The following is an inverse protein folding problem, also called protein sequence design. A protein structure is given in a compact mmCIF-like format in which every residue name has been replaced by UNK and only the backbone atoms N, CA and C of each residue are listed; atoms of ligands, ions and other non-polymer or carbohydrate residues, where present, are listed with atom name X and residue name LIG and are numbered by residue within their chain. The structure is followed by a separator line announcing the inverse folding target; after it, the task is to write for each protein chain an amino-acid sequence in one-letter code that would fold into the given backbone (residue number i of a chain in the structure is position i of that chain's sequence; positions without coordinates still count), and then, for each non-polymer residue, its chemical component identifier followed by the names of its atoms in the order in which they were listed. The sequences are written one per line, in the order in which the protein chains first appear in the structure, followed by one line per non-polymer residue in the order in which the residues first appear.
data_IF_405396217712
#
_entry.id   IF_405396217712
#
_cell.length_a   1.000
_cell.length_b   1.000
_cell.length_c   1.000
_cell.angle_alpha   90.00
_cell.angle_beta   90.00
_cell.angle_gamma   90.00
#
_symmetry.space_group_name_H-M   'P 1'
#
loop_
_entity.id
_entity.type
_entity.pdbx_description
1 polymer ?
#
# COMPACT_ATOMS: atom_id res chain seq x y z
N UNK A 1 -0.34 -9.47 19.93
CA UNK A 1 -0.97 -8.32 19.07
C UNK A 1 -0.43 -7.73 18.03
N UNK A 2 -0.35 -7.95 16.94
CA UNK A 2 0.13 -7.54 15.69
C UNK A 2 -0.71 -6.71 15.11
N UNK A 3 -0.58 -5.33 14.72
CA UNK A 3 -0.53 -4.58 13.71
C UNK A 3 0.45 -3.96 12.56
N UNK A 4 1.08 -4.09 11.35
CA UNK A 4 1.48 -4.42 10.53
C UNK A 4 1.24 -3.49 9.48
N UNK A 5 2.09 -2.54 9.48
CA UNK A 5 1.85 -1.60 8.26
C UNK A 5 2.58 -1.65 7.22
N UNK A 6 2.55 -2.00 5.85
CA UNK A 6 3.29 -2.23 4.64
C UNK A 6 2.63 -0.92 3.77
N UNK A 7 4.06 -0.55 3.48
CA UNK A 7 4.37 1.15 2.80
C UNK A 7 5.32 1.12 1.78
N UNK A 8 5.10 2.43 0.61
CA UNK A 8 6.13 2.28 0.08
C UNK A 8 5.28 2.98 -1.52
N UNK A 9 5.78 3.38 -2.25
CA UNK A 9 6.11 3.77 -3.18
C UNK A 9 4.17 3.19 -4.35
N UNK A 10 3.55 3.78 -5.27
CA UNK A 10 2.70 3.01 -5.76
C UNK A 10 3.79 2.45 -7.02
N UNK A 11 3.60 0.91 -7.54
CA UNK A 11 3.93 0.22 -8.26
C UNK A 11 4.81 -1.01 -7.17
N UNK A 12 4.91 -0.50 -5.73
CA UNK A 12 6.14 -1.06 -5.57
C UNK A 12 5.12 -2.99 -4.83
N UNK A 13 4.72 -3.33 -4.81
CA UNK A 13 4.27 -4.62 -4.86
C UNK A 13 3.03 -4.55 -3.53
N UNK A 14 3.07 -3.39 -2.44
CA UNK A 14 2.53 -3.65 -0.99
C UNK A 14 1.37 -4.63 -1.11
N UNK A 15 0.56 -4.21 -2.12
CA UNK A 15 -0.99 -5.22 -1.71
C UNK A 15 -0.85 -6.21 -2.43
N UNK A 16 -0.08 -6.87 -3.54
CA UNK A 16 -0.02 -8.64 -2.94
C UNK A 16 1.07 -8.69 -2.15
N UNK A 17 2.54 -8.49 -1.88
CA UNK A 17 2.72 -8.57 -0.54
C UNK A 17 1.96 -8.89 0.79
N UNK A 18 1.16 -8.29 1.31
CA UNK A 18 0.45 -7.63 1.99
C UNK A 18 -0.91 -8.94 2.24
N UNK A 19 -1.38 -8.72 0.59
CA UNK A 19 -2.33 -9.88 0.46
C UNK A 19 -1.63 -11.34 0.81
N UNK A 20 -0.76 -11.33 0.24
CA UNK A 20 0.10 -13.12 0.73
C UNK A 20 0.27 -13.49 1.82
N UNK A 21 1.21 -12.37 2.67
CA UNK A 21 1.54 -12.48 4.02
C UNK A 21 0.52 -12.73 4.85
N UNK A 22 -0.92 -12.10 5.16
CA UNK A 22 -2.22 -12.24 5.42
C UNK A 22 -2.32 -13.39 5.06
N UNK A 23 -2.56 -14.49 4.27
CA UNK A 23 -2.72 -15.79 3.80
C UNK A 23 -1.62 -16.39 4.57
N UNK A 24 -0.77 -16.44 4.66
CA UNK A 24 0.55 -17.24 5.68
C UNK A 24 0.56 -17.19 6.93
N UNK A 25 0.08 -16.49 7.55
CA UNK A 25 -0.03 -15.56 9.03
C UNK A 25 -1.54 -15.61 9.60
N UNK A 26 -2.59 -15.84 8.48
CA UNK A 26 -4.21 -15.80 9.41
C UNK A 26 -4.02 -14.33 9.92
N UNK A 27 -3.78 -13.25 9.63
CA UNK A 27 -4.49 -12.17 9.54
C UNK A 27 -4.96 -10.83 9.07
N UNK A 28 -6.01 -10.07 9.63
CA UNK A 28 -6.71 -9.86 8.49
C UNK A 28 -5.94 -8.59 7.93
N UNK A 29 -6.47 -8.58 6.57
CA UNK A 29 -5.95 -7.65 5.26
C UNK A 29 -6.62 -6.61 5.06
N UNK A 30 -6.19 -5.67 4.68
CA UNK A 30 -7.09 -3.87 3.97
C UNK A 30 -5.83 -3.35 3.46
N UNK A 31 -6.09 -3.00 2.14
CA UNK A 31 -5.45 -1.65 1.42
C UNK A 31 -6.44 -0.42 1.87
N UNK A 32 -5.35 0.64 1.77
CA UNK A 32 -6.09 1.89 1.52
C UNK A 32 -6.94 2.45 0.85
N UNK A 33 -7.10 1.57 -0.17
CA UNK A 33 -8.13 2.14 -1.03
C UNK A 33 -9.48 1.33 -0.60
N UNK A 34 -9.50 0.54 -0.08
CA UNK A 34 -10.93 -0.29 0.34
C UNK A 34 -11.59 0.72 1.72
N UNK A 35 -10.86 1.50 2.03
CA UNK A 35 -11.20 2.94 3.12
C UNK A 35 -11.88 3.79 2.20
N UNK A 36 -10.85 4.41 1.28
CA UNK A 36 -11.01 5.94 0.23
C UNK A 36 -12.70 5.47 -0.54
N UNK A 37 -12.51 4.11 -0.73
CA UNK A 37 -13.31 3.84 -1.86
C UNK A 37 -14.58 2.89 -1.29
N UNK A 38 -16.19 3.29 -1.44
CA UNK A 38 -17.17 1.97 -1.16
C UNK A 38 -17.26 1.49 -2.53
N UNK A 39 -16.95 -0.05 -2.14
CA UNK A 39 -16.67 -1.08 -3.09
C UNK A 39 -18.55 -0.72 -3.68
N UNK A 40 -19.04 -0.31 -3.05
CA UNK A 40 -20.95 -0.58 -3.41
C UNK A 40 -21.46 0.73 -3.86
N UNK A 41 -19.85 1.89 -4.27
CA UNK A 41 -20.88 3.18 -5.15
C UNK A 41 -19.52 3.84 -6.49
N UNK A 42 -19.19 2.31 -7.34
CA UNK A 42 -18.61 3.20 -8.70
C UNK A 42 -17.44 3.58 -8.07
N UNK A 43 -16.61 3.44 -6.84
CA UNK A 43 -15.34 4.32 -7.31
C UNK A 43 -15.20 5.41 -7.17
N UNK A 44 -16.52 6.27 -7.57
CA UNK A 44 -16.87 7.68 -8.19
C UNK A 44 -15.97 8.68 -7.08
N UNK A 45 -16.20 8.54 -5.90
CA UNK A 45 -16.14 9.53 -4.88
C UNK A 45 -15.51 9.06 -3.19
N UNK A 46 -13.75 9.30 -3.78
CA UNK A 46 -13.47 8.95 -2.18
C UNK A 46 -13.87 9.96 -0.84
N UNK A 47 -13.81 8.98 0.08
CA UNK A 47 -14.42 9.30 1.60
C UNK A 47 -13.41 10.60 1.75
N UNK A 48 -13.64 11.57 2.82
CA UNK A 48 -12.52 12.12 3.44
C UNK A 48 -11.65 11.64 4.66
N UNK A 49 -10.47 12.27 4.33
CA UNK A 49 -9.04 11.70 5.28
C UNK A 49 -9.64 11.21 6.27
N UNK A 50 -10.92 12.34 7.07
CA UNK A 50 -11.08 12.07 8.72
C UNK A 50 -12.29 10.91 8.76
N UNK A 51 -13.11 10.10 7.65
CA UNK A 51 -13.56 9.47 7.21
C UNK A 51 -12.73 7.57 7.42
N UNK A 52 -11.85 8.26 6.46
CA UNK A 52 -10.76 6.83 6.05
C UNK A 52 -10.13 6.66 7.49
N UNK A 53 -9.85 7.41 8.58
CA UNK A 53 -9.07 7.61 9.89
C UNK A 53 -10.12 7.09 10.93
N UNK A 54 -11.06 7.28 10.81
CA UNK A 54 -12.03 6.74 11.75
C UNK A 54 -12.39 4.79 11.57
N UNK A 55 -12.70 4.59 10.25
CA UNK A 55 -12.72 3.63 9.59
C UNK A 55 -12.01 2.83 9.41
N UNK A 56 -10.82 2.68 9.67
CA UNK A 56 -9.31 2.42 10.19
C UNK A 56 -8.93 2.13 11.43
N UNK A 57 -9.18 3.08 11.96
CA UNK A 57 -9.28 2.69 13.60
C UNK A 57 -10.11 1.66 13.87
N UNK A 58 -11.46 1.85 13.59
CA UNK A 58 -11.96 0.89 14.25
C UNK A 58 -12.00 -0.72 14.11
N UNK A 59 -11.54 -0.41 12.64
CA UNK A 59 -11.07 -2.01 11.96
C UNK A 59 -9.94 -2.40 13.24
N UNK A 60 -8.74 -1.65 12.87
CA UNK A 60 -7.77 -1.99 14.12
C UNK A 60 -7.98 -2.44 14.95
N UNK A 61 -9.11 -1.67 15.62
CA UNK A 61 -9.13 -2.19 16.97
C UNK A 61 -10.09 -3.18 17.32
N UNK A 62 -11.24 -3.66 16.42
CA UNK A 62 -11.57 -4.67 16.24
C UNK A 62 -10.75 -6.30 16.03
N UNK A 63 -9.41 -6.02 15.65
CA UNK A 63 -8.90 -7.34 15.31
C UNK A 63 -7.77 -7.37 15.78
N UNK A 64 -7.25 -8.49 16.18
CA UNK A 64 -6.10 -8.71 16.96
C UNK A 64 -4.70 -8.55 16.50
N UNK A 65 -4.63 -9.09 15.11
CA UNK A 65 -3.62 -9.04 14.25
C UNK A 65 -4.21 -8.63 12.66
N UNK A 66 -3.79 -7.52 12.42
CA UNK A 66 -4.08 -6.82 10.69
C UNK A 66 -2.96 -6.17 10.14
N UNK A 67 -3.08 -6.42 8.77
CA UNK A 67 -2.12 -5.95 7.94
C UNK A 67 -2.86 -4.82 7.04
N UNK A 68 -2.13 -3.58 6.99
CA UNK A 68 -2.94 -2.69 6.61
C UNK A 68 -1.61 -2.18 5.45
N UNK A 69 -1.78 -1.88 4.22
CA UNK A 69 -1.22 -1.47 3.12
C UNK A 69 -1.65 0.21 2.45
N UNK A 70 -0.72 0.83 2.43
CA UNK A 70 -0.71 2.50 1.76
C UNK A 70 0.28 2.71 1.68
N UNK A 71 0.79 3.95 0.94
CA UNK A 71 1.89 4.22 0.31
C UNK A 71 2.80 5.18 1.69
N UNK A 72 1.95 5.49 2.73
CA UNK A 72 2.21 5.92 4.00
C UNK A 72 1.33 5.48 5.13
N UNK A 73 1.62 5.39 6.16
CA UNK A 73 0.78 5.16 6.99
C UNK A 73 0.05 6.14 8.32
N UNK A 74 0.42 7.66 7.73
CA UNK A 74 -0.02 8.70 8.55
C UNK A 74 -1.30 9.04 8.67
N UNK A 75 -2.28 8.47 9.01
CA UNK A 75 -3.23 8.26 9.49
C UNK A 75 -4.17 8.90 10.91
N UNK A 76 -3.27 10.07 11.15
CA UNK A 76 -3.25 10.88 12.02
C UNK A 76 -2.99 9.36 13.54
N UNK A 77 -2.67 10.22 14.84
CA UNK A 77 -1.89 9.61 16.32
C UNK A 77 -2.47 8.56 16.83
N UNK A 78 -3.70 8.59 16.31
CA UNK A 78 -4.70 7.13 17.37
C UNK A 78 -4.40 6.23 16.34
N UNK A 79 -4.48 6.48 15.05
CA UNK A 79 -4.17 4.84 14.32
C UNK A 79 -2.35 4.71 14.31
N UNK A 80 -1.54 5.81 13.85
CA UNK A 80 -0.16 5.57 13.99
C UNK A 80 0.36 4.87 15.17
N UNK A 81 -0.18 5.17 16.87
CA UNK A 81 0.18 4.52 17.69
C UNK A 81 -0.23 3.05 17.92
N UNK A 82 -1.62 2.75 17.20
CA UNK A 82 -1.17 1.20 16.95
C UNK A 82 -0.54 -0.05 16.40
N UNK A 83 -0.01 0.66 15.22
CA UNK A 83 1.43 0.14 14.58
C UNK A 83 2.37 -0.50 15.55
N UNK A 84 2.37 -1.85 15.23
CA UNK A 84 3.50 -2.63 15.94
C UNK A 84 4.71 -2.98 14.82
N UNK A 85 4.62 -2.62 13.79
CA UNK A 85 6.13 -2.80 13.28
C UNK A 85 5.36 -2.13 11.45
N UNK A 86 6.91 -1.62 10.55
CA UNK A 86 6.30 -1.20 9.73
C UNK A 86 7.16 -1.79 8.49
N UNK A 87 6.61 -2.47 7.27
CA UNK A 87 6.94 -2.79 6.52
C UNK A 87 7.39 -1.79 4.85
N UNK A 88 8.66 -1.76 4.89
CA UNK A 88 8.83 -0.63 4.00
C UNK A 88 9.29 -1.35 2.46
N UNK A 89 8.38 -1.46 1.58
CA UNK A 89 8.87 -2.02 0.55
C UNK A 89 9.75 -0.62 -0.99
N UNK A 90 10.88 -0.97 -0.86
CA UNK A 90 11.54 -0.18 -1.90
C UNK A 90 11.71 -1.07 -3.59
N UNK A 91 11.56 -0.05 -4.27
CA UNK A 91 11.45 -0.75 -5.37
C UNK A 91 12.04 0.74 -6.88
N UNK A 92 13.07 0.36 -7.63
CA UNK A 92 13.29 1.82 -8.05
C UNK A 92 12.22 1.87 -9.01
N UNK A 93 12.61 3.43 -9.42
CA UNK A 93 11.34 4.19 -9.94
C UNK A 93 10.99 3.46 -11.62
N UNK A 94 11.56 3.14 -12.31
CA UNK A 94 11.73 2.84 -13.56
C UNK A 94 10.67 1.25 -13.31
N UNK A 95 11.08 0.32 -12.37
CA UNK A 95 10.60 -0.58 -12.66
C UNK A 95 9.39 -0.33 -11.83
N UNK A 96 8.75 0.54 -11.04
CA UNK A 96 7.66 1.12 -10.24
C UNK A 96 6.83 1.37 -11.29
N UNK A 97 7.06 2.32 -12.30
CA UNK A 97 6.51 2.67 -13.45
C UNK A 97 6.42 1.71 -13.87
N UNK A 98 6.84 0.91 -14.90
CA UNK A 98 7.20 -0.34 -15.76
C UNK A 98 5.52 -1.33 -15.37
N UNK A 99 5.88 -1.45 -14.18
CA UNK A 99 4.58 -2.25 -13.03
C UNK A 99 3.20 -1.70 -13.58
N UNK A 100 3.71 -0.43 -12.70
CA UNK A 100 1.96 0.42 -13.16
C UNK A 100 1.36 0.59 -14.41
N UNK A 101 2.01 1.24 -15.46
CA UNK A 101 2.14 0.77 -16.88
C UNK A 101 1.31 -0.35 -17.26
N UNK A 102 1.71 -1.26 -17.51
CA UNK A 102 1.49 -3.27 -17.37
C UNK A 102 -0.03 -3.14 -16.85
N UNK A 103 -0.35 -2.88 -15.52
CA UNK A 103 -1.18 -3.21 -14.82
C UNK A 103 -2.41 -2.23 -15.37
N UNK A 104 -2.48 -0.87 -15.60
CA UNK A 104 -3.23 0.08 -15.98
C UNK A 104 -3.42 -0.19 -17.53
N UNK A 105 -2.39 -0.85 -18.63
CA UNK A 105 -2.92 -1.72 -19.72
C UNK A 105 -3.61 -2.66 -19.50
N UNK A 106 -3.72 -3.89 -18.66
CA UNK A 106 -4.23 -5.02 -18.70
C UNK A 106 -5.81 -4.70 -18.33
N UNK A 107 -6.08 -3.80 -17.26
CA UNK A 107 -7.43 -3.23 -17.28
C UNK A 107 -8.17 -2.57 -17.96
N UNK A 108 -7.24 -1.82 -18.68
CA UNK A 108 -8.65 -0.56 -19.28
C UNK A 108 -7.84 -1.01 -21.26
N UNK A 109 -6.58 -1.59 -21.67
CA UNK A 109 -6.51 -2.08 -22.83
C UNK A 109 -6.06 -0.88 -23.95
N UNK A 110 -6.49 -1.13 -24.63
CA UNK A 110 -6.13 0.38 -26.09
C UNK A 110 -6.90 1.60 -25.61
N UNK A 111 -7.92 2.31 -24.63
CA UNK A 111 -8.51 3.05 -23.88
C UNK A 111 -7.51 3.63 -24.06
N UNK A 112 -6.52 3.61 -23.08
CA UNK A 112 -5.37 4.30 -22.27
C UNK A 112 -4.39 4.63 -23.58
N UNK A 113 -3.98 4.15 -24.61
CA UNK A 113 -3.35 4.56 -25.65
C UNK A 113 -3.72 5.75 -26.21
N UNK A 114 -2.73 6.60 -26.79
CA UNK A 114 -3.35 7.84 -27.61
C UNK A 114 -4.07 7.29 -28.42
N UNK A 115 -5.30 8.82 -28.24
CA UNK A 115 -6.25 8.54 -28.67
C UNK A 115 -7.83 7.86 -28.06
N UNK A 116 -7.03 7.26 -27.17
CA UNK A 116 -8.22 6.36 -26.31
C UNK A 116 -9.02 7.10 -25.31
N UNK A 117 -10.26 7.21 -24.79
CA UNK A 117 -10.64 8.05 -24.11
C UNK A 117 -10.02 7.91 -22.73
N UNK A 118 -9.73 7.12 -21.94
CA UNK A 118 -8.75 7.10 -20.78
C UNK A 118 -7.68 8.09 -20.48
N UNK A 119 -6.70 8.00 -22.18
CA UNK A 119 -5.13 8.57 -22.28
C UNK A 119 -4.89 9.55 -21.32
N UNK A 120 -5.53 10.81 -21.35
CA UNK A 120 -5.66 11.80 -20.51
C UNK A 120 -5.41 11.64 -19.04
N UNK A 121 -6.48 11.10 -18.93
CA UNK A 121 -6.53 10.48 -17.02
C UNK A 121 -5.67 9.47 -16.99
N UNK A 122 -4.58 8.23 -17.89
CA UNK A 122 -3.85 7.73 -17.31
C UNK A 122 -2.50 8.34 -17.00
N UNK A 123 -2.13 9.21 -17.89
CA UNK A 123 -1.06 10.13 -18.43
C UNK A 123 -0.58 10.62 -17.13
N UNK A 124 -2.10 11.87 -16.53
CA UNK A 124 -2.16 12.53 -15.68
C UNK A 124 -1.85 11.43 -14.19
N UNK A 125 -2.07 10.37 -14.09
CA UNK A 125 -2.06 9.76 -13.12
C UNK A 125 -0.27 9.13 -13.23
N UNK A 126 -0.22 8.71 -14.23
CA UNK A 126 1.84 8.51 -14.30
C UNK A 126 2.30 9.55 -14.20
N UNK A 127 2.10 10.80 -14.46
CA UNK A 127 2.86 12.09 -14.37
C UNK A 127 2.95 12.14 -12.28
N UNK A 128 1.44 11.92 -11.92
CA UNK A 128 1.62 12.23 -10.62
C UNK A 128 2.15 11.30 -9.86
N UNK A 129 2.22 9.62 -10.16
CA UNK A 129 3.08 8.66 -9.51
C UNK A 129 4.33 8.95 -9.50
N UNK A 130 4.88 9.10 -10.81
CA UNK A 130 6.39 8.91 -11.13
C UNK A 130 7.14 10.55 -10.55
N UNK A 131 6.85 11.54 -9.77
CA UNK A 131 7.05 12.67 -9.03
C UNK A 131 7.16 12.40 -7.46
N UNK A 132 6.53 11.40 -7.39
CA UNK A 132 6.59 10.89 -5.59
C UNK A 132 7.67 10.78 -5.40
N UNK A 133 8.37 11.13 -4.74
CA UNK A 133 9.50 10.56 -3.70
C UNK A 133 9.62 9.63 -2.61
N UNK A 134 10.45 8.83 -2.33
CA UNK A 134 10.61 8.21 -1.39
C UNK A 134 10.92 8.60 -0.44
N UNK A 135 11.89 10.06 -0.03
CA UNK A 135 12.27 10.70 1.02
C UNK A 135 10.78 11.06 1.79
N UNK A 136 9.96 11.19 1.53
CA UNK A 136 8.36 11.46 2.35
C UNK A 136 8.00 10.46 2.82
N UNK A 137 8.35 8.94 2.10
CA UNK A 137 7.62 7.74 3.32
C UNK A 137 9.13 7.62 4.26
N UNK A 138 10.21 7.57 3.71
CA UNK A 138 11.34 7.36 4.71
C UNK A 138 11.54 8.25 6.02
N UNK A 139 11.21 9.77 5.77
CA UNK A 139 11.51 10.64 6.77
C UNK A 139 9.64 10.28 7.70
N UNK A 140 9.07 10.06 6.89
CA UNK A 140 7.68 9.75 7.66
C UNK A 140 8.30 8.38 8.74
N UNK A 141 8.43 7.26 8.18
CA UNK A 141 9.23 6.20 8.99
C UNK A 141 9.95 6.30 9.81
N UNK A 142 10.82 7.39 9.78
CA UNK A 142 12.08 7.87 10.73
C UNK A 142 11.47 8.25 11.90
N UNK A 143 10.45 8.93 11.89
CA UNK A 143 9.46 9.37 12.93
C UNK A 143 8.55 8.71 13.81
N UNK A 144 8.54 7.54 13.19
CA UNK A 144 7.89 6.23 14.25
C UNK A 144 8.70 5.69 15.11
N UNK A 145 8.28 5.20 16.06
CA UNK A 145 9.17 4.15 17.41
C UNK A 145 8.46 2.80 17.49
N UNK A 146 8.75 2.74 15.74
CA UNK A 146 8.43 0.91 15.91
C UNK A 146 9.78 0.50 15.22
N UNK A 147 9.44 -1.03 15.14
CA UNK A 147 10.32 -1.61 14.23
C UNK A 147 10.15 -1.62 12.51
N UNK A 148 11.07 -0.92 11.81
CA UNK A 148 11.27 -0.94 10.48
C UNK A 148 11.69 -2.06 9.83
N UNK A 149 11.57 -2.81 8.83
CA UNK A 149 11.74 -3.70 8.30
C UNK A 149 11.48 -3.63 6.62
N UNK A 150 13.46 -3.13 5.86
CA UNK A 150 13.13 -2.93 4.60
C UNK A 150 13.18 -4.08 3.80
N UNK A 151 13.01 -4.02 2.81
CA UNK A 151 12.61 -5.07 1.54
C UNK A 151 12.59 -4.50 0.23
N UNK A 152 13.21 -5.50 -0.45
CA UNK A 152 13.90 -5.18 -2.11
C UNK A 152 12.23 -5.98 -2.71
N UNK A 153 11.51 -4.82 -3.33
CA UNK A 153 10.39 -5.12 -3.93
C UNK A 153 10.51 -5.54 -5.45
N UNK A 154 11.92 -5.67 -5.75
CA UNK A 154 12.13 -6.54 -6.63
C UNK A 154 12.40 -7.95 -6.95
N UNK A 155 12.47 -8.91 -5.90
CA UNK A 155 12.70 -10.25 -5.33
C UNK A 155 11.17 -10.67 -5.39
N UNK A 156 11.39 -12.13 -5.94
CA UNK A 156 10.16 -12.79 -5.85
C UNK A 156 9.27 -12.48 -4.74
N UNK A 157 8.39 -13.00 -4.78
CA UNK A 157 7.11 -12.64 -3.61
C UNK A 157 6.83 -13.72 -2.64
N UNK A 158 7.55 -15.11 -2.90
CA UNK A 158 7.76 -16.18 -1.99
C UNK A 158 8.81 -16.42 -1.26
N UNK A 159 10.15 -15.66 -1.62
CA UNK A 159 10.99 -14.86 -1.35
C UNK A 159 10.69 -13.94 -0.50
N UNK A 160 9.94 -12.75 -0.78
CA UNK A 160 9.71 -11.73 0.10
C UNK A 160 9.33 -12.30 1.37
N UNK A 161 7.69 -13.13 1.30
CA UNK A 161 7.20 -13.42 1.88
C UNK A 161 8.00 -14.25 2.94
N UNK A 162 8.28 -15.13 2.74
CA UNK A 162 9.44 -16.11 3.60
C UNK A 162 10.37 -15.27 4.27
N UNK A 163 10.53 -14.60 3.94
CA UNK A 163 11.77 -13.55 5.07
C UNK A 163 11.17 -12.54 5.76
N UNK A 164 9.90 -12.40 5.72
CA UNK A 164 9.02 -11.37 6.26
C UNK A 164 8.03 -11.96 7.64
N UNK A 165 7.92 -13.65 7.13
CA UNK A 165 7.18 -14.36 7.95
C UNK A 165 8.35 -14.81 9.27
N UNK A 166 9.66 -14.96 8.94
CA UNK A 166 10.29 -15.41 9.92
C UNK A 166 11.06 -14.16 10.65
N UNK A 167 11.04 -13.10 9.86
CA UNK A 167 11.49 -11.78 10.84
C UNK A 167 10.19 -11.59 12.00
N UNK A 168 8.79 -11.87 11.83
CA UNK A 168 7.49 -11.34 12.19
C UNK A 168 7.34 -12.38 13.39
N UNK A 169 7.40 -13.80 13.11
CA UNK A 169 7.00 -14.61 14.07
C UNK A 169 8.14 -14.97 15.21
N UNK A 170 10.05 -14.59 14.90
CA UNK A 170 11.00 -15.09 15.23
C UNK A 170 10.86 -13.14 16.64
#
# INVERSE_FOLDING_TARGET
MNKILICGLNGSGKSTIGKELSNILKYEYRDAEDYYFDKNNDYSTPRSKDEVCQLLYNDMMNYHNFIFSSVKGNYGSNVESLFTCAIYIHVDKETRMKRIRKRSYLQFGDRMLEGGDLFEKEENFFNFVSNRDDDEVINWLNSLNIPIIQIDGTLPINQITKELYNKIIN
#
